data_IF_929065765209
#
_entry.id   IF_929065765209
#
_cell.length_a   1.000
_cell.length_b   1.000
_cell.length_c   1.000
_cell.angle_alpha   90.00
_cell.angle_beta   90.00
_cell.angle_gamma   90.00
#
_symmetry.space_group_name_H-M   'P 1'
#
loop_
_entity.id
_entity.type
_entity.pdbx_description
1 polymer ?
#
# COMPACT_ATOMS: atom_id res chain seq x y z
N UNK A 1 20.64 10.57 -16.68
CA UNK A 1 20.33 9.96 -15.67
C UNK A 1 19.09 10.05 -15.75
N UNK A 2 18.17 9.05 -16.48
CA UNK A 2 16.46 8.95 -16.02
C UNK A 2 15.88 9.00 -14.97
N UNK A 3 14.92 9.94 -14.55
CA UNK A 3 15.03 10.41 -12.82
C UNK A 3 14.13 8.58 -12.37
N UNK A 4 14.54 8.42 -11.43
CA UNK A 4 14.53 7.12 -10.26
C UNK A 4 13.23 7.05 -10.31
N UNK A 5 12.12 5.84 -10.56
CA UNK A 5 10.65 5.60 -10.14
C UNK A 5 10.47 5.12 -9.23
N UNK A 6 9.81 5.87 -8.33
CA UNK A 6 9.38 5.04 -6.64
C UNK A 6 7.42 5.20 -6.77
N UNK A 7 7.51 3.59 -6.66
CA UNK A 7 6.07 3.65 -5.94
C UNK A 7 5.69 3.46 -4.33
N UNK A 8 4.99 4.82 -4.11
CA UNK A 8 4.87 5.04 -2.87
C UNK A 8 3.20 4.62 -2.84
N UNK A 9 3.08 3.74 -1.44
CA UNK A 9 1.88 3.03 -0.58
C UNK A 9 1.38 4.36 0.48
N UNK A 10 0.67 4.86 -0.74
CA UNK A 10 -0.12 6.23 0.03
C UNK A 10 -1.72 6.55 0.57
N UNK A 11 -1.59 6.66 1.33
CA UNK A 11 -3.05 6.70 2.37
C UNK A 11 -3.55 8.70 2.15
N UNK A 12 -2.92 8.99 1.88
CA UNK A 12 -3.61 10.42 2.31
C UNK A 12 -3.20 11.30 3.67
N UNK A 13 -3.11 10.31 4.25
CA UNK A 13 -2.50 10.80 6.14
C UNK A 13 -1.40 12.00 5.86
N UNK A 14 -1.29 12.34 7.00
CA UNK A 14 -0.18 13.43 7.10
C UNK A 14 1.51 12.92 7.38
N UNK A 15 1.72 11.63 7.42
CA UNK A 15 3.00 10.77 7.10
C UNK A 15 3.68 10.75 5.80
N UNK A 16 2.50 10.32 4.96
CA UNK A 16 2.89 9.61 3.78
C UNK A 16 2.88 10.83 3.20
N UNK A 17 1.93 11.85 2.96
CA UNK A 17 1.95 13.40 2.45
C UNK A 17 3.47 14.01 2.75
N UNK A 18 3.95 13.93 3.40
CA UNK A 18 5.34 14.42 3.78
C UNK A 18 6.12 13.58 3.22
N UNK A 19 6.21 12.07 2.92
CA UNK A 19 7.17 11.23 2.89
C UNK A 19 7.27 11.45 0.92
N UNK A 20 5.87 11.76 0.29
CA UNK A 20 5.74 11.94 -1.18
C UNK A 20 6.30 13.30 -1.57
N UNK A 21 6.00 14.43 -0.76
CA UNK A 21 6.80 15.48 -0.96
C UNK A 21 8.21 15.71 -0.60
N UNK A 22 8.91 14.90 0.19
CA UNK A 22 10.19 14.89 0.12
C UNK A 22 10.99 14.13 -1.10
N UNK A 23 10.47 13.13 -1.66
CA UNK A 23 10.94 12.21 -2.73
C UNK A 23 10.94 13.03 -3.79
N UNK A 24 9.52 13.61 -3.97
CA UNK A 24 9.28 14.84 -5.04
C UNK A 24 10.51 15.83 -4.91
N UNK A 25 11.22 16.39 -3.77
CA UNK A 25 11.85 17.25 -3.36
C UNK A 25 13.44 16.58 -3.68
N UNK A 26 13.31 15.08 -3.48
CA UNK A 26 15.27 14.61 -3.79
C UNK A 26 14.86 14.45 -5.75
N UNK A 27 13.89 14.43 -6.21
CA UNK A 27 13.66 14.01 -7.62
C UNK A 27 13.39 12.99 -8.30
N UNK A 28 12.73 12.13 -7.48
CA UNK A 28 12.56 11.11 -7.75
C UNK A 28 11.02 10.95 -8.77
N UNK A 29 10.46 10.71 -9.37
CA UNK A 29 9.14 10.50 -10.22
C UNK A 29 8.71 9.62 -8.96
N UNK A 30 7.41 10.18 -8.12
CA UNK A 30 6.43 9.43 -7.32
C UNK A 30 5.67 8.79 -8.04
N UNK A 31 5.39 7.65 -8.24
CA UNK A 31 3.62 6.74 -8.49
C UNK A 31 3.13 6.54 -7.18
N UNK A 32 1.86 7.11 -6.88
CA UNK A 32 1.12 6.64 -5.90
C UNK A 32 0.00 5.64 -5.53
N UNK A 33 0.36 5.01 -4.88
CA UNK A 33 -0.51 3.69 -4.57
C UNK A 33 -1.63 3.64 -3.05
N UNK A 34 -2.71 3.61 -4.06
CA UNK A 34 -3.77 2.99 -2.52
C UNK A 34 -4.27 2.14 -2.97
N UNK A 35 -4.99 0.79 -2.05
CA UNK A 35 -6.09 -0.27 -2.23
C UNK A 35 -6.69 0.36 -1.69
N UNK A 36 -8.21 -0.12 -1.97
CA UNK A 36 -9.22 -0.39 -1.50
C UNK A 36 -9.48 -1.24 -1.27
N UNK A 37 -9.27 -1.74 0.37
CA UNK A 37 -9.96 -2.71 0.86
C UNK A 37 -11.35 -2.56 1.61
N UNK A 38 -12.57 -1.73 1.46
CA UNK A 38 -13.39 -1.80 2.17
C UNK A 38 -13.38 -0.70 2.93
N UNK A 39 -12.50 0.60 2.96
CA UNK A 39 -12.45 1.73 3.81
C UNK A 39 -13.46 2.58 3.54
N UNK A 40 -13.79 3.23 4.66
CA UNK A 40 -15.06 4.65 4.01
C UNK A 40 -13.83 5.79 3.96
N UNK A 41 -12.99 5.67 2.69
CA UNK A 41 -12.52 7.33 2.40
C UNK A 41 -12.70 8.19 1.33
N UNK A 42 -12.60 9.11 0.92
CA UNK A 42 -12.82 10.51 0.04
C UNK A 42 -11.15 10.06 -0.96
N UNK A 43 -11.59 9.34 -1.83
CA UNK A 43 -10.73 8.71 -2.55
C UNK A 43 -10.29 9.75 -3.87
N UNK A 44 -11.30 10.46 -4.09
CA UNK A 44 -11.42 11.31 -5.00
C UNK A 44 -10.54 12.72 -4.15
N UNK A 45 -10.66 12.88 -3.07
CA UNK A 45 -9.99 13.85 -2.34
C UNK A 45 -8.36 13.38 -2.13
N UNK A 46 -7.88 12.01 -1.41
CA UNK A 46 -6.88 11.50 -1.23
C UNK A 46 -6.05 11.45 -3.01
N UNK A 47 -6.66 11.88 -3.98
CA UNK A 47 -6.31 11.73 -5.37
C UNK A 47 -5.84 13.28 -5.77
N UNK A 48 -6.58 13.97 -5.60
CA UNK A 48 -6.69 15.26 -5.66
C UNK A 48 -5.24 15.73 -5.05
N UNK A 49 -5.24 15.48 -3.29
CA UNK A 49 -3.92 16.01 -3.04
C UNK A 49 -2.46 14.99 -3.20
N UNK A 50 -2.43 14.37 -3.67
CA UNK A 50 -0.99 13.73 -4.18
C UNK A 50 -1.16 14.49 -5.68
N UNK A 51 -1.74 14.45 -6.39
CA UNK A 51 -1.32 15.19 -7.51
C UNK A 51 -1.12 16.57 -7.15
N UNK A 52 -1.44 17.54 -6.27
CA UNK A 52 -0.90 18.75 -5.92
C UNK A 52 -0.08 18.67 -5.61
N UNK A 53 0.32 17.91 -4.63
CA UNK A 53 1.81 17.50 -3.92
C UNK A 53 3.17 16.98 -4.73
N UNK A 54 2.52 16.72 -6.35
CA UNK A 54 3.93 16.73 -7.18
C UNK A 54 4.23 15.10 -7.58
N UNK A 55 2.73 14.03 -7.21
CA UNK A 55 3.17 12.75 -7.88
C UNK A 55 2.54 12.73 -9.47
N UNK A 56 3.34 12.18 -10.27
CA UNK A 56 3.38 12.14 -11.00
C UNK A 56 1.99 11.15 -11.23
N UNK A 57 1.20 10.10 -10.99
CA UNK A 57 0.31 9.73 -10.86
C UNK A 57 -0.12 9.21 -9.34
N UNK A 58 -1.64 8.89 -9.36
CA UNK A 58 -2.11 8.06 -7.98
C UNK A 58 -3.10 6.91 -9.12
N UNK A 59 -2.89 6.04 -8.42
CA UNK A 59 -3.02 4.52 -8.58
C UNK A 59 -4.00 4.37 -7.68
N UNK A 60 -5.72 3.49 -7.35
CA UNK A 60 -6.25 3.00 -6.73
C UNK A 60 -6.92 1.83 -7.41
N UNK A 61 -6.76 0.87 -6.48
CA UNK A 61 -7.10 -0.42 -7.04
C UNK A 61 -8.33 -0.62 -5.88
N UNK A 62 -8.78 -1.69 -6.24
CA UNK A 62 -10.04 -2.18 -5.13
C UNK A 62 -9.54 -3.75 -5.50
N UNK A 63 -9.12 -4.05 -4.09
CA UNK A 63 -8.76 -4.99 -3.81
C UNK A 63 -9.43 -6.36 -2.42
N UNK A 64 -10.79 -5.89 -2.40
CA UNK A 64 -11.78 -5.98 -1.82
C UNK A 64 -12.26 -7.82 -1.86
N UNK A 65 -12.41 -7.80 -3.43
CA UNK A 65 -12.60 -9.72 -3.31
C UNK A 65 -11.73 -10.28 -3.56
N UNK A 66 -10.34 -10.05 -4.11
CA UNK A 66 -8.74 -10.44 -3.73
C UNK A 66 -9.10 -10.99 -2.38
N UNK A 67 -9.10 -9.81 -1.70
CA UNK A 67 -8.97 -9.86 0.05
C UNK A 67 -9.88 -10.91 0.66
N UNK A 68 -11.51 -10.86 0.43
CA UNK A 68 -12.31 -11.90 0.59
C UNK A 68 -12.14 -13.57 -0.05
N UNK A 69 -11.71 -13.85 -1.33
CA UNK A 69 -11.70 -15.29 -1.99
C UNK A 69 -10.15 -15.34 -1.75
N UNK A 70 -8.90 -14.42 -1.37
CA UNK A 70 -7.74 -15.78 -1.27
C UNK A 70 -7.17 -15.56 0.14
N UNK A 71 -8.04 -15.10 1.20
CA UNK A 71 -7.69 -14.62 2.33
C UNK A 71 -8.36 -14.85 3.68
N UNK A 72 -9.94 -14.16 3.27
CA UNK A 72 -10.37 -14.31 4.22
C UNK A 72 -11.27 -15.60 4.52
N UNK A 73 -11.68 -15.88 3.49
CA UNK A 73 -12.72 -17.47 3.20
C UNK A 73 -11.90 -18.36 3.99
N UNK A 74 -10.44 -18.71 3.41
CA UNK A 74 -9.33 -19.78 4.13
C UNK A 74 -9.20 -19.50 5.57
N UNK A 75 -8.88 -18.27 5.99
CA UNK A 75 -9.05 -17.79 7.20
C UNK A 75 -9.79 -18.54 8.14
N UNK A 76 -11.32 -18.33 7.50
CA UNK A 76 -12.28 -18.82 8.47
C UNK A 76 -12.34 -19.97 8.15
N UNK A 77 -12.37 -20.81 7.13
CA UNK A 77 -12.14 -22.13 7.34
C UNK A 77 -11.19 -22.51 8.07
N UNK A 78 -10.10 -22.15 8.40
CA UNK A 78 -9.00 -22.56 9.22
C UNK A 78 -9.10 -22.01 10.70
N UNK A 79 -10.53 -21.67 11.10
CA UNK A 79 -10.75 -21.17 12.14
C UNK A 79 -9.58 -20.18 12.95
N UNK A 80 -8.65 -19.34 11.81
CA UNK A 80 -7.45 -18.89 12.92
C UNK A 80 -7.62 -17.79 13.58
N UNK A 81 -7.08 -17.92 14.49
CA UNK A 81 -7.26 -17.09 15.65
C UNK A 81 -6.08 -16.76 16.06
N UNK A 82 -5.55 -15.53 16.45
CA UNK A 82 -3.97 -15.60 17.00
C UNK A 82 -4.61 -15.11 18.77
N UNK A 83 -3.48 -15.81 19.18
CA UNK A 83 -3.48 -15.79 20.72
C UNK A 83 -4.67 -15.84 21.46
N UNK A 84 -5.74 -16.61 20.77
CA UNK A 84 -6.96 -17.33 21.21
C UNK A 84 -8.03 -16.20 21.61
N UNK A 85 -7.76 -14.83 20.96
CA UNK A 85 -8.28 -13.68 20.88
C UNK A 85 -8.19 -12.76 20.16
N UNK A 86 -7.90 -12.77 18.80
CA UNK A 86 -7.74 -12.03 17.85
C UNK A 86 -8.68 -12.99 16.35
N UNK A 87 -9.79 -12.48 16.84
CA UNK A 87 -10.54 -13.50 15.46
C UNK A 87 -10.46 -12.64 14.60
N UNK A 88 -9.90 -13.25 13.66
CA UNK A 88 -9.72 -12.73 11.99
C UNK A 88 -8.74 -12.03 11.55
N UNK A 89 -7.54 -11.64 12.06
CA UNK A 89 -6.54 -11.07 11.99
C UNK A 89 -6.59 -10.11 11.08
N UNK A 90 -7.41 -9.32 11.44
CA UNK A 90 -7.74 -8.27 10.18
C UNK A 90 -6.84 -7.18 9.29
N UNK A 91 -6.43 -7.01 9.97
CA UNK A 91 -5.14 -5.99 9.47
C UNK A 91 -3.71 -6.63 9.13
N UNK A 92 -3.78 -8.04 9.56
CA UNK A 92 -2.58 -8.97 8.72
C UNK A 92 -2.93 -9.84 7.59
N UNK A 93 -4.34 -10.13 7.34
CA UNK A 93 -4.95 -10.38 6.61
C UNK A 93 -4.76 -9.34 5.01
N UNK A 94 -4.93 -7.90 5.24
CA UNK A 94 -4.80 -7.34 4.31
C UNK A 94 -4.23 -6.56 3.74
N UNK A 95 -2.90 -7.06 4.57
CA UNK A 95 -1.25 -6.63 4.11
C UNK A 95 -0.79 -7.38 2.47
N UNK A 96 -0.38 -8.62 2.69
CA UNK A 96 -0.20 -8.77 1.57
C UNK A 96 -1.05 -8.97 0.48
N UNK A 97 -2.25 -8.54 0.49
CA UNK A 97 -2.68 -8.70 -0.75
C UNK A 97 -2.35 -7.34 -1.55
N UNK A 98 -2.33 -6.13 -0.08
CA UNK A 98 -1.42 -4.90 -0.49
C UNK A 98 -0.50 -4.64 -1.18
N UNK A 99 0.52 -5.45 -1.04
CA UNK A 99 2.39 -5.31 -0.89
C UNK A 99 1.91 -6.47 -2.50
N UNK A 100 0.98 -6.86 -2.92
CA UNK A 100 0.63 -8.12 -4.20
C UNK A 100 0.44 -6.92 -5.08
N UNK A 101 -0.66 -6.05 -4.44
CA UNK A 101 -0.76 -5.32 -6.05
C UNK A 101 -0.02 -3.42 -5.41
N UNK A 102 0.83 -3.39 -4.85
CA UNK A 102 1.79 -2.63 -5.03
C UNK A 102 2.87 -3.00 -5.27
N UNK A 103 2.98 -4.31 -5.85
CA UNK A 103 4.41 -5.18 -6.33
C UNK A 103 4.24 -4.82 -7.93
N UNK A 104 2.76 -5.55 -8.27
CA UNK A 104 2.21 -4.96 -9.83
C UNK A 104 2.02 -3.82 -10.38
N UNK A 105 1.73 -2.71 -9.50
CA UNK A 105 1.20 -1.54 -10.07
C UNK A 105 3.27 -1.01 -10.21
N UNK A 106 3.98 -1.17 -9.30
CA UNK A 106 5.17 -1.19 -9.86
C UNK A 106 5.92 -1.49 -10.78
N UNK A 107 5.39 -3.02 -11.08
CA UNK A 107 6.16 -3.86 -12.35
C UNK A 107 5.11 -2.92 -13.42
N UNK A 108 4.12 -2.60 -13.85
CA UNK A 108 3.52 -1.98 -14.43
C UNK A 108 3.64 -0.67 -14.98
N UNK A 109 4.53 0.22 -13.85
CA UNK A 109 4.78 1.49 -14.32
C UNK A 109 6.11 1.46 -14.14
N UNK A 110 7.20 0.73 -14.30
CA UNK A 110 8.50 0.60 -14.21
C UNK A 110 9.57 1.57 -13.30
N UNK A 111 8.83 1.02 -11.97
CA UNK A 111 9.00 1.91 -11.09
C UNK A 111 10.23 0.93 -10.10
N UNK A 112 11.71 1.55 -9.68
CA UNK A 112 12.82 0.88 -9.27
C UNK A 112 12.66 0.60 -8.07
N UNK A 113 11.91 1.61 -7.07
CA UNK A 113 11.47 1.36 -5.70
C UNK A 113 10.56 1.63 -5.54
N UNK A 114 10.30 0.72 -4.12
CA UNK A 114 8.97 0.81 -3.31
C UNK A 114 9.40 1.38 -2.16
N UNK A 115 8.28 2.03 -1.46
CA UNK A 115 8.44 3.09 -0.28
C UNK A 115 6.95 2.65 0.17
N UNK A 116 7.04 3.18 1.70
CA UNK A 116 5.77 2.88 2.49
C UNK A 116 6.17 4.22 3.94
N UNK A 117 4.67 4.29 3.98
CA UNK A 117 4.47 5.33 4.96
C UNK A 117 4.64 4.41 6.57
N UNK A 118 5.00 3.07 6.85
CA UNK A 118 4.82 2.06 7.88
C UNK A 118 6.08 3.14 9.21
N UNK A 119 5.06 2.55 9.86
CA UNK A 119 6.40 3.34 11.61
C UNK A 119 7.13 2.21 11.54
N UNK A 120 8.60 2.42 11.63
CA UNK A 120 9.94 1.67 11.62
C UNK A 120 10.26 0.45 12.86
N UNK A 121 8.98 0.79 13.72
CA UNK A 121 8.91 -0.16 14.78
C UNK A 121 7.66 -1.49 14.90
N UNK A 122 6.68 -1.35 14.18
CA UNK A 122 5.40 -1.93 13.78
C UNK A 122 5.65 -2.83 12.93
N UNK A 123 4.73 -3.65 13.04
CA UNK A 123 4.93 -5.38 12.13
C UNK A 123 4.18 -4.85 10.98
N UNK A 124 3.72 -3.91 10.63
CA UNK A 124 3.31 -3.57 9.24
C UNK A 124 4.40 -2.86 8.35
N UNK A 125 5.96 -3.09 8.54
CA UNK A 125 7.16 -3.08 8.36
C UNK A 125 7.30 -4.42 7.83
N UNK A 126 7.33 -5.03 8.59
CA UNK A 126 7.62 -6.45 7.81
C UNK A 126 6.87 -7.34 7.40
N UNK A 127 5.27 -7.42 7.30
CA UNK A 127 4.27 -7.82 6.53
C UNK A 127 4.85 -6.97 4.92
N UNK A 128 5.21 -5.65 4.95
CA UNK A 128 4.95 -4.99 3.72
C UNK A 128 6.61 -5.75 3.03
N UNK A 129 7.70 -5.61 4.11
CA UNK A 129 8.92 -5.69 3.31
C UNK A 129 9.17 -8.04 3.19
N UNK A 130 8.61 -8.49 3.67
CA UNK A 130 8.54 -9.87 3.22
C UNK A 130 7.94 -10.58 1.95
N UNK A 131 6.62 -9.69 1.52
CA UNK A 131 6.23 -9.94 0.32
C UNK A 131 6.55 -9.46 -0.60
N UNK A 132 8.18 -8.33 -0.62
CA UNK A 132 8.39 -7.78 -1.89
C UNK A 132 9.49 -8.90 -2.30
N UNK A 133 9.52 -8.95 -3.53
CA UNK A 133 10.93 -9.56 -4.38
C UNK A 133 12.17 -9.02 -3.98
N UNK A 134 12.98 -9.89 -3.53
CA UNK A 134 14.39 -9.62 -3.43
C UNK A 134 15.30 -9.05 -5.25
#
# INVERSE_FOLDING_TARGET
MAPERVCLAYSGGLDTSTILRWLVLQGYEVVCFLADCGQEEDFEAVKTKALQLGAERMIIQDVQQELIDDLVWPAIQCNAVYEDRYDLLGTSLARPVIARAMVNVAKEHNCTFLSHGCTGKGNEYVYISEELPA
#
